data_IF_222153192114
#
_entry.id   IF_222153192114
#
_cell.length_a   1.000
_cell.length_b   1.000
_cell.length_c   1.000
_cell.angle_alpha   90.00
_cell.angle_beta   90.00
_cell.angle_gamma   90.00
#
_symmetry.space_group_name_H-M   'P 1'
#
loop_
_entity.id
_entity.type
_entity.pdbx_description
1 polymer ?
#
# COMPACT_ATOMS: atom_id res chain seq x y z
N UNK A 1 -18.97 -26.43 1.61
CA UNK A 1 -17.72 -27.04 1.11
C UNK A 1 -16.80 -26.38 0.39
N UNK A 2 -17.48 -25.85 -0.89
CA UNK A 2 -16.50 -25.01 -2.09
C UNK A 2 -16.11 -23.52 -0.84
N UNK A 3 -16.83 -23.05 -0.51
CA UNK A 3 -16.65 -22.04 0.03
C UNK A 3 -16.03 -21.21 1.48
N UNK A 4 -16.04 -23.00 2.58
CA UNK A 4 -15.22 -23.36 3.22
C UNK A 4 -13.84 -23.73 3.26
N UNK A 5 -13.71 -24.40 2.03
CA UNK A 5 -12.36 -24.86 1.78
C UNK A 5 -11.82 -23.49 1.48
N UNK A 6 -12.03 -22.49 0.44
CA UNK A 6 -11.60 -21.22 -0.28
C UNK A 6 -11.08 -20.51 1.32
N UNK A 7 -12.37 -20.66 2.21
CA UNK A 7 -11.98 -19.47 3.45
C UNK A 7 -10.77 -19.99 3.86
N UNK A 8 -10.76 -21.58 4.20
CA UNK A 8 -9.55 -21.80 5.44
C UNK A 8 -8.48 -21.46 4.38
N UNK A 9 -7.84 -21.89 3.04
CA UNK A 9 -6.89 -21.49 2.57
C UNK A 9 -6.16 -19.96 2.25
N UNK A 10 -7.23 -18.97 2.21
CA UNK A 10 -7.17 -17.74 1.58
C UNK A 10 -7.39 -16.60 2.44
N UNK A 11 -8.72 -16.65 3.52
CA UNK A 11 -8.67 -16.29 4.93
C UNK A 11 -7.79 -16.58 6.28
N UNK A 12 -7.77 -17.68 6.38
CA UNK A 12 -7.19 -18.42 7.56
C UNK A 12 -5.82 -19.27 7.23
N UNK A 13 -5.42 -19.12 5.80
CA UNK A 13 -4.05 -19.33 5.67
C UNK A 13 -3.77 -20.55 5.94
N UNK A 14 -4.64 -21.48 5.33
CA UNK A 14 -3.97 -22.66 5.95
C UNK A 14 -3.62 -23.52 4.78
N UNK A 15 -2.49 -24.20 5.26
CA UNK A 15 -1.57 -24.60 4.26
C UNK A 15 -3.01 -25.93 3.24
N UNK A 16 -2.21 -26.22 2.20
CA UNK A 16 -3.73 -27.37 1.39
C UNK A 16 -3.59 -28.49 2.03
N UNK A 17 -2.78 -29.59 2.41
CA UNK A 17 -2.33 -30.50 3.03
C UNK A 17 -3.32 -30.66 4.15
N UNK A 18 -3.05 -29.49 5.58
CA UNK A 18 -3.56 -29.27 6.29
C UNK A 18 -5.30 -28.76 5.97
N UNK A 19 -5.50 -28.11 5.25
CA UNK A 19 -7.04 -27.67 4.99
C UNK A 19 -7.93 -29.17 4.04
N UNK A 20 -7.14 -30.09 3.43
CA UNK A 20 -7.60 -31.11 3.44
C UNK A 20 -8.26 -32.29 4.98
N UNK A 21 -7.00 -32.03 5.49
CA UNK A 21 -6.91 -32.53 6.77
C UNK A 21 -8.24 -31.76 7.54
N UNK A 22 -8.49 -30.68 7.47
CA UNK A 22 -9.32 -29.96 8.52
C UNK A 22 -10.68 -30.40 7.91
N UNK A 23 -10.56 -30.60 6.63
CA UNK A 23 -12.31 -30.61 6.00
C UNK A 23 -12.85 -32.01 6.14
N UNK A 24 -11.71 -32.64 6.20
CA UNK A 24 -12.28 -34.22 6.96
C UNK A 24 -12.90 -34.38 8.24
N UNK A 25 -11.42 -33.88 9.27
CA UNK A 25 -11.61 -34.13 10.34
C UNK A 25 -13.00 -33.43 10.84
N UNK A 26 -13.23 -32.20 10.31
CA UNK A 26 -14.22 -30.96 11.08
C UNK A 26 -15.97 -31.32 9.97
N UNK A 27 -15.51 -31.74 9.07
CA UNK A 27 -17.17 -31.90 7.86
C UNK A 27 -17.04 -33.11 7.18
N UNK A 28 -16.41 -34.07 7.66
CA UNK A 28 -16.46 -35.51 7.13
C UNK A 28 -16.08 -35.34 5.39
N UNK A 29 -15.54 -34.52 4.79
CA UNK A 29 -14.95 -34.08 3.49
C UNK A 29 -13.57 -34.50 3.20
N UNK A 30 -13.33 -36.04 2.61
CA UNK A 30 -12.32 -36.19 1.94
C UNK A 30 -12.32 -35.59 0.62
N UNK A 31 -11.06 -34.63 0.51
CA UNK A 31 -10.33 -34.03 -0.64
C UNK A 31 -8.89 -33.49 -1.00
N UNK A 32 -9.01 -33.89 -2.17
CA UNK A 32 -7.17 -33.38 -2.66
C UNK A 32 -6.84 -32.72 -2.65
N UNK A 33 -5.54 -31.91 -2.27
CA UNK A 33 -4.50 -31.00 -2.59
C UNK A 33 -5.32 -30.17 -3.98
N UNK A 34 -5.39 -31.15 -5.48
CA UNK A 34 -5.77 -31.20 -6.98
C UNK A 34 -6.74 -30.34 -6.55
N UNK A 35 -8.01 -30.90 -5.59
CA UNK A 35 -9.19 -30.38 -5.75
C UNK A 35 -9.22 -28.99 -4.97
N UNK A 36 -8.23 -29.13 -4.21
CA UNK A 36 -8.59 -27.97 -2.91
C UNK A 36 -7.38 -26.52 -4.58
N UNK A 37 -6.59 -26.74 -5.11
CA UNK A 37 -5.98 -26.33 -6.26
C UNK A 37 -6.94 -25.49 -7.30
N UNK A 38 -7.68 -26.58 -7.67
CA UNK A 38 -9.12 -26.03 -8.94
C UNK A 38 -10.27 -25.27 -8.59
N UNK A 39 -10.29 -25.25 -6.80
CA UNK A 39 -11.28 -24.97 -6.45
C UNK A 39 -10.75 -23.66 -6.04
N UNK A 40 -9.48 -22.61 -5.83
CA UNK A 40 -8.91 -21.93 -5.53
C UNK A 40 -8.99 -21.14 -6.88
N UNK A 41 -8.64 -22.13 -8.18
CA UNK A 41 -8.84 -21.07 -9.68
C UNK A 41 -9.46 -20.47 -9.77
N UNK A 42 -10.82 -21.55 -9.68
CA UNK A 42 -12.48 -21.21 -9.91
C UNK A 42 -12.63 -19.79 -9.02
N UNK A 43 -12.33 -19.61 -7.96
CA UNK A 43 -12.89 -18.82 -6.93
C UNK A 43 -12.01 -17.38 -7.50
N UNK A 44 -10.61 -17.55 -8.00
CA UNK A 44 -10.28 -16.52 -8.59
C UNK A 44 -10.71 -15.84 -10.12
N UNK A 45 -11.35 -17.19 -10.85
CA UNK A 45 -11.59 -16.86 -12.34
C UNK A 45 -12.56 -16.65 -12.07
N UNK A 46 -14.01 -16.78 -10.97
CA UNK A 46 -15.21 -15.85 -11.00
C UNK A 46 -14.90 -14.58 -9.98
N UNK A 47 -14.05 -14.00 -9.80
CA UNK A 47 -14.02 -12.54 -9.78
C UNK A 47 -13.12 -11.33 -10.58
N UNK A 48 -13.87 -11.88 -12.02
CA UNK A 48 -13.05 -10.44 -13.49
C UNK A 48 -13.86 -9.50 -13.03
N UNK A 49 -15.17 -9.70 -13.21
CA UNK A 49 -15.90 -8.89 -12.63
C UNK A 49 -16.01 -7.72 -11.73
N UNK A 50 -15.72 -8.03 -10.56
CA UNK A 50 -15.20 -7.66 -9.25
C UNK A 50 -13.82 -6.82 -9.51
N UNK A 51 -12.90 -7.23 -10.07
CA UNK A 51 -11.78 -6.92 -10.19
C UNK A 51 -11.98 -5.77 -11.17
N UNK A 52 -12.34 -5.58 -12.16
CA UNK A 52 -13.21 -4.61 -13.07
C UNK A 52 -13.67 -3.40 -12.21
N UNK A 53 -14.86 -3.75 -11.36
CA UNK A 53 -15.49 -2.61 -10.86
C UNK A 53 -14.85 -2.29 -9.64
N UNK A 54 -13.80 -2.30 -8.89
CA UNK A 54 -12.96 -1.90 -8.03
C UNK A 54 -12.17 -1.36 -8.48
N UNK A 55 -11.21 -1.58 -9.73
CA UNK A 55 -10.23 -0.50 -10.63
C UNK A 55 -11.00 0.89 -10.82
N UNK A 56 -11.86 0.73 -11.24
CA UNK A 56 -13.09 1.53 -11.87
C UNK A 56 -13.37 2.50 -10.95
N UNK A 57 -13.71 2.13 -10.00
CA UNK A 57 -14.03 2.68 -8.56
C UNK A 57 -12.80 3.36 -7.56
N UNK A 58 -11.77 2.43 -7.75
CA UNK A 58 -10.57 3.46 -7.35
C UNK A 58 -10.59 4.20 -7.80
N UNK A 59 -10.50 4.35 -9.58
CA UNK A 59 -10.05 5.36 -10.33
C UNK A 59 -10.74 6.24 -10.51
N UNK A 60 -11.73 6.33 -9.47
CA UNK A 60 -12.60 7.90 -9.54
C UNK A 60 -13.00 8.17 -7.81
N UNK A 61 -12.20 7.36 -7.20
CA UNK A 61 -11.86 7.81 -5.97
C UNK A 61 -10.72 9.17 -5.35
N UNK A 62 -11.38 9.93 -4.24
CA UNK A 62 -10.66 11.21 -4.41
C UNK A 62 -8.75 10.94 -3.91
N UNK A 63 -8.85 9.75 -3.15
CA UNK A 63 -7.52 9.45 -2.25
C UNK A 63 -7.58 7.62 -2.63
N UNK A 64 -6.23 7.66 -2.94
CA UNK A 64 -5.84 5.90 -2.99
C UNK A 64 -4.33 6.06 -2.60
N UNK A 65 -4.12 4.73 -2.06
CA UNK A 65 -3.24 4.37 -1.81
C UNK A 65 -2.16 3.48 -2.65
N UNK A 66 -0.85 3.50 -3.01
CA UNK A 66 -0.12 2.81 -4.11
C UNK A 66 0.96 2.36 -3.04
N UNK A 67 1.30 1.02 -3.14
CA UNK A 67 3.07 0.31 -2.43
C UNK A 67 2.71 -0.98 -3.48
N UNK A 68 3.68 -1.56 -3.03
CA UNK A 68 4.35 -2.77 -3.75
C UNK A 68 5.28 -3.41 -2.81
N UNK A 69 5.11 -5.08 -2.95
CA UNK A 69 5.96 -5.49 -1.72
C UNK A 69 6.38 -7.06 -2.91
N UNK A 70 7.78 -7.40 -2.68
CA UNK A 70 8.16 -8.33 -3.34
C UNK A 70 8.04 -9.56 -2.92
N UNK A 71 7.50 -10.72 -3.73
CA UNK A 71 6.87 -12.33 -3.03
C UNK A 71 8.14 -13.22 -3.84
N UNK A 72 8.50 -14.36 -3.45
CA UNK A 72 9.35 -15.40 -4.06
C UNK A 72 8.45 -16.08 -4.71
N UNK A 73 8.52 -16.47 -5.49
CA UNK A 73 7.80 -17.86 -6.53
C UNK A 73 8.79 -18.63 -7.13
N UNK A 74 8.99 -19.89 -6.81
CA UNK A 74 10.03 -20.76 -7.34
C UNK A 74 11.79 -19.94 -8.02
N UNK A 75 12.07 -19.03 -6.30
CA UNK A 75 13.02 -18.39 -6.19
C UNK A 75 13.20 -17.19 -7.31
N UNK A 76 12.46 -16.80 -7.62
CA UNK A 76 12.00 -15.59 -8.82
C UNK A 76 11.92 -14.56 -8.08
N UNK A 77 11.57 -13.35 -8.43
CA UNK A 77 10.86 -12.51 -7.37
C UNK A 77 10.00 -11.71 -8.42
N UNK A 78 8.76 -12.19 -7.77
CA UNK A 78 7.18 -11.20 -8.20
C UNK A 78 6.90 -10.36 -6.80
N UNK A 79 6.28 -9.71 -7.41
CA UNK A 79 5.64 -7.89 -6.88
C UNK A 79 3.99 -8.24 -6.61
N UNK A 80 3.67 -8.20 -5.78
CA UNK A 80 2.23 -7.48 -5.89
C UNK A 80 2.44 -6.13 -5.56
N UNK A 81 1.61 -5.36 -6.03
CA UNK A 81 1.10 -4.02 -6.11
C UNK A 81 -0.33 -3.93 -5.38
N UNK A 82 -0.70 -3.08 -4.77
CA UNK A 82 -2.10 -2.64 -4.30
C UNK A 82 -2.34 -1.30 -4.48
N UNK A 83 -3.30 -0.95 -5.02
CA UNK A 83 -4.39 0.24 -5.30
C UNK A 83 -5.34 -0.23 -3.94
N UNK A 84 -5.33 0.46 -2.89
CA UNK A 84 -6.66 0.77 -2.05
C UNK A 84 -6.65 2.15 -1.68
N UNK A 85 -8.10 1.87 -0.72
CA UNK A 85 -8.77 2.92 0.35
C UNK A 85 -9.09 2.66 1.59
N UNK A 86 -10.26 3.44 2.08
CA UNK A 86 -10.84 2.93 3.14
C UNK A 86 -11.87 1.69 3.11
N UNK A 87 -12.66 1.92 1.73
CA UNK A 87 -13.57 0.86 1.16
C UNK A 87 -13.13 -0.51 0.52
N UNK A 88 -11.85 0.35 -0.52
CA UNK A 88 -11.56 -0.98 -1.45
C UNK A 88 -10.41 -1.71 -1.75
N UNK A 89 -9.90 -2.81 -1.66
CA UNK A 89 -8.43 -3.08 -2.02
C UNK A 89 -8.56 -4.04 -3.10
N UNK A 90 -7.88 -3.26 -4.20
CA UNK A 90 -7.13 -4.19 -5.23
C UNK A 90 -5.71 -4.20 -5.20
N UNK A 91 -5.55 -5.72 -5.45
CA UNK A 91 -4.13 -6.56 -5.74
C UNK A 91 -3.70 -6.71 -6.91
N UNK A 92 -2.41 -6.32 -7.68
CA UNK A 92 -2.48 -6.88 -8.84
C UNK A 92 -0.96 -7.54 -8.82
N UNK A 93 -0.79 -9.12 -9.04
CA UNK A 93 0.18 -9.18 -9.25
C UNK A 93 1.22 -9.51 -10.81
N UNK A 94 2.64 -9.24 -10.16
CA UNK A 94 3.25 -9.48 -11.71
C UNK A 94 4.74 -9.38 -11.56
N UNK A 95 5.74 -10.05 -12.23
CA UNK A 95 6.90 -10.09 -12.28
C UNK A 95 8.23 -9.16 -12.23
N UNK A 96 7.50 -7.70 -12.19
CA UNK A 96 8.36 -6.32 -12.23
C UNK A 96 7.67 -5.97 -11.33
N UNK A 97 8.77 -4.86 -10.71
CA UNK A 97 8.58 -3.35 -9.70
C UNK A 97 8.01 -2.11 -11.01
N UNK A 98 8.18 -2.49 -11.55
CA UNK A 98 8.31 -1.13 -12.73
C UNK A 98 6.92 -0.81 -13.74
N UNK A 99 7.09 0.32 -13.92
CA UNK A 99 6.11 1.24 -14.75
C UNK A 99 5.28 -0.03 -15.94
N UNK A 100 5.26 -0.96 -16.53
CA UNK A 100 4.86 -1.53 -16.57
C UNK A 100 3.90 -2.75 -16.30
N UNK A 101 4.21 -3.09 -14.46
CA UNK A 101 3.00 -3.49 -13.93
C UNK A 101 2.22 -2.51 -13.22
N UNK A 102 2.75 -1.50 -13.32
CA UNK A 102 1.56 -0.38 -12.95
C UNK A 102 0.61 0.14 -13.86
N UNK A 103 1.31 -0.24 -15.13
CA UNK A 103 -0.02 0.06 -16.74
C UNK A 103 -0.70 -1.35 -16.62
N UNK A 104 -0.24 -2.36 -16.49
CA UNK A 104 -1.02 -3.55 -16.57
C UNK A 104 -1.67 -3.70 -15.46
N UNK A 105 -1.58 -3.20 -14.17
CA UNK A 105 -2.50 -2.87 -12.99
C UNK A 105 -3.92 -2.07 -13.56
N UNK A 106 -3.48 -1.33 -13.95
CA UNK A 106 -4.58 -0.01 -14.81
C UNK A 106 -4.87 0.96 -13.74
N UNK A 107 -4.45 1.07 -12.90
CA UNK A 107 -5.54 2.37 -11.96
C UNK A 107 -4.85 3.30 -11.74
N UNK A 108 -3.58 3.56 -11.27
CA UNK A 108 -2.79 5.01 -11.68
C UNK A 108 -2.62 5.58 -13.03
N UNK A 109 -2.48 4.85 -14.21
CA UNK A 109 -2.53 5.48 -15.26
C UNK A 109 -3.42 6.20 -15.94
N UNK A 110 -4.63 6.49 -15.30
CA UNK A 110 -5.74 7.09 -15.32
C UNK A 110 -6.32 7.90 -14.51
N UNK A 111 -5.69 7.65 -13.51
CA UNK A 111 -5.93 8.26 -12.27
C UNK A 111 -5.21 10.06 -11.98
N UNK A 112 -6.88 10.61 -11.41
CA UNK A 112 -6.38 12.00 -11.45
C UNK A 112 -7.06 12.58 -9.43
N UNK A 113 -6.90 11.72 -8.79
CA UNK A 113 -6.81 12.39 -7.04
C UNK A 113 -5.60 12.44 -7.14
N UNK A 114 -5.64 11.97 -5.38
CA UNK A 114 -4.47 12.12 -4.78
C UNK A 114 -3.72 10.69 -4.64
N UNK A 115 -3.09 10.49 -5.03
CA UNK A 115 -1.81 9.30 -4.91
C UNK A 115 -0.97 9.02 -3.87
N UNK A 116 -1.48 8.86 -2.72
CA UNK A 116 -0.52 8.20 -1.43
C UNK A 116 0.18 7.29 -1.61
N UNK A 117 1.48 7.62 -1.84
CA UNK A 117 2.80 6.26 -1.95
C UNK A 117 3.97 6.23 -1.08
N UNK A 118 5.04 5.69 -1.04
CA UNK A 118 6.15 5.71 -0.69
C UNK A 118 7.26 6.78 -1.56
N UNK A 119 8.49 7.18 -1.87
CA UNK A 119 9.00 8.39 -2.58
C UNK A 119 9.91 7.60 -3.64
N UNK A 120 9.07 6.08 -4.32
CA UNK A 120 10.13 5.93 -4.86
C UNK A 120 9.53 6.35 -6.44
N UNK A 121 10.57 6.46 -7.36
CA UNK A 121 10.59 7.59 -8.45
C UNK A 121 9.56 7.36 -9.68
N UNK A 122 9.20 6.38 -9.82
CA UNK A 122 8.05 6.11 -10.83
C UNK A 122 6.89 6.36 -11.21
N UNK A 123 6.09 6.70 -9.53
CA UNK A 123 4.88 7.23 -9.02
C UNK A 123 5.25 8.49 -9.45
N UNK A 124 5.91 9.32 -9.47
CA UNK A 124 5.88 10.76 -9.96
C UNK A 124 5.87 11.03 -11.66
N UNK A 125 6.10 9.47 -11.68
CA UNK A 125 5.80 10.11 -13.61
C UNK A 125 4.33 10.35 -13.76
N UNK A 126 3.49 10.22 -13.27
CA UNK A 126 1.63 9.88 -13.64
C UNK A 126 1.34 11.57 -13.12
N UNK A 127 1.75 12.57 -14.16
CA UNK A 127 1.13 13.20 -13.59
C UNK A 127 -0.14 14.01 -13.47
N UNK A 128 -1.09 13.34 -14.52
CA UNK A 128 -2.52 13.76 -13.97
C UNK A 128 -2.85 13.06 -12.35
N UNK A 129 -2.38 12.16 -11.41
CA UNK A 129 -2.61 12.32 -10.05
C UNK A 129 -1.61 13.50 -9.79
N UNK A 130 -2.17 13.78 -8.15
CA UNK A 130 -2.08 14.65 -7.22
C UNK A 130 -1.23 13.65 -6.25
N UNK A 131 0.34 14.09 -6.00
CA UNK A 131 0.92 13.28 -5.13
C UNK A 131 1.29 13.51 -3.64
N UNK A 132 1.29 12.12 -2.43
CA UNK A 132 1.27 12.20 -1.48
C UNK A 132 2.17 11.29 -1.04
N UNK A 133 3.32 11.66 -0.57
CA UNK A 133 4.49 11.20 0.16
C UNK A 133 4.27 10.53 1.89
N UNK A 134 4.81 9.10 1.77
CA UNK A 134 4.18 8.39 3.24
C UNK A 134 4.88 8.92 3.97
N UNK A 135 5.02 10.20 5.13
CA UNK A 135 5.39 10.00 6.06
C UNK A 135 5.81 9.36 7.04
N UNK A 136 5.43 8.46 6.93
CA UNK A 136 5.41 6.75 7.67
C UNK A 136 7.56 6.27 7.35
N UNK A 137 6.83 6.00 6.00
CA UNK A 137 8.63 6.08 5.91
C UNK A 137 9.82 7.68 5.87
N UNK A 138 9.58 8.41 5.54
CA UNK A 138 9.95 9.63 5.55
C UNK A 138 10.66 9.55 7.45
N UNK A 139 9.75 9.13 8.26
CA UNK A 139 10.13 9.30 10.02
C UNK A 139 11.50 8.11 10.19
N UNK A 140 11.45 6.71 9.27
CA UNK A 140 11.87 5.81 9.27
C UNK A 140 13.40 6.11 7.92
N UNK A 141 13.69 6.55 7.45
CA UNK A 141 14.22 7.64 6.51
C UNK A 141 15.10 8.63 7.44
N UNK A 142 14.76 9.47 8.02
CA UNK A 142 14.97 10.22 9.31
C UNK A 142 16.07 9.79 10.57
N UNK A 143 15.29 8.66 10.82
CA UNK A 143 15.69 8.07 12.40
C UNK A 143 17.00 7.16 11.41
N UNK A 144 16.72 6.97 10.29
CA UNK A 144 18.56 6.27 9.82
C UNK A 144 19.18 7.61 9.62
N UNK A 145 19.08 8.46 9.45
CA UNK A 145 20.02 9.90 9.26
C UNK A 145 20.08 10.64 10.42
N UNK A 146 19.08 10.42 11.63
CA UNK A 146 19.61 10.78 12.89
C UNK A 146 20.37 10.38 13.81
N UNK A 147 21.27 8.95 13.28
CA UNK A 147 22.64 8.21 14.26
C UNK A 147 23.81 8.97 13.60
N UNK A 148 23.89 9.45 12.31
CA UNK A 148 25.03 10.76 12.03
C UNK A 148 25.22 11.31 12.73
N UNK A 149 26.21 11.74 13.28
CA UNK A 149 26.24 12.75 14.29
C UNK A 149 26.42 13.88 13.64
N UNK A 150 26.62 14.14 12.64
CA UNK A 150 26.30 15.72 11.85
C UNK A 150 25.25 15.77 11.00
N UNK A 151 24.46 14.88 11.08
CA UNK A 151 22.94 14.95 10.96
C UNK A 151 21.65 14.94 11.85
N UNK A 152 22.10 14.78 12.68
CA UNK A 152 21.65 14.50 13.96
C UNK A 152 20.29 15.39 14.07
N UNK A 153 20.73 16.68 14.17
CA UNK A 153 20.08 17.70 14.47
C UNK A 153 18.78 18.09 13.58
N UNK A 154 19.17 18.66 12.20
CA UNK A 154 18.26 18.73 11.31
C UNK A 154 16.68 17.65 11.18
N UNK A 155 17.91 16.15 11.23
CA UNK A 155 17.05 14.97 11.06
C UNK A 155 15.60 14.95 12.44
N UNK A 156 16.45 15.04 13.66
CA UNK A 156 15.27 14.80 14.62
C UNK A 156 14.56 16.24 14.71
N UNK A 157 14.59 17.21 14.19
CA UNK A 157 14.33 18.56 14.21
C UNK A 157 12.40 18.32 13.18
N UNK A 158 13.23 17.80 11.92
CA UNK A 158 12.04 17.48 10.90
C UNK A 158 11.46 16.26 11.18
N UNK A 159 11.53 15.27 12.17
CA UNK A 159 10.68 14.37 12.75
C UNK A 159 9.68 14.94 13.58
N UNK A 160 10.20 15.48 14.82
CA UNK A 160 9.06 16.43 15.49
C UNK A 160 8.51 17.35 14.37
N UNK A 161 8.74 18.23 13.30
CA UNK A 161 7.89 18.90 13.09
C UNK A 161 6.93 18.24 12.15
N UNK A 162 7.39 16.96 11.63
CA UNK A 162 6.53 16.39 11.08
C UNK A 162 4.91 15.86 11.88
N UNK A 163 5.73 15.02 12.68
CA UNK A 163 4.44 14.97 13.93
C UNK A 163 3.89 15.89 14.64
N UNK A 164 4.76 16.96 14.74
CA UNK A 164 3.54 18.33 15.45
C UNK A 164 2.65 18.35 14.40
N UNK A 165 2.69 18.55 13.14
CA UNK A 165 1.97 18.65 11.50
C UNK A 165 1.01 17.77 11.79
N UNK A 166 1.41 16.26 11.85
CA UNK A 166 0.25 15.26 12.41
C UNK A 166 -0.63 15.42 12.96
N UNK A 167 -0.05 16.22 14.10
CA UNK A 167 -1.07 15.69 15.95
C UNK A 167 -2.23 16.95 15.20
N UNK A 168 -1.80 18.33 14.68
CA UNK A 168 -2.27 19.60 14.44
C UNK A 168 -3.39 18.64 12.91
N UNK A 169 -3.06 18.06 12.30
CA UNK A 169 -4.09 17.71 11.23
C UNK A 169 -5.10 16.84 11.66
N UNK A 170 -4.89 15.70 12.84
CA UNK A 170 -5.95 14.82 13.21
C UNK A 170 -6.61 15.46 14.31
N UNK A 171 -6.10 16.62 14.59
CA UNK A 171 -6.58 17.76 15.89
C UNK A 171 -8.07 18.26 15.05
N UNK A 172 -7.26 19.11 13.94
CA UNK A 172 -8.29 19.65 12.95
C UNK A 172 -9.59 18.28 11.99
N UNK A 173 -9.04 17.10 12.10
CA UNK A 173 -10.17 16.43 11.54
C UNK A 173 -11.24 16.20 12.53
N UNK A 174 -10.78 16.15 13.79
CA UNK A 174 -11.43 15.83 14.87
C UNK A 174 -12.59 16.89 14.90
N UNK A 175 -12.30 18.56 14.85
CA UNK A 175 -13.10 19.39 15.21
C UNK A 175 -14.14 19.81 13.05
N UNK A 176 -14.10 18.47 12.34
CA UNK A 176 -14.93 18.70 11.24
C UNK A 176 -13.83 19.75 9.93
N UNK A 177 -12.58 19.56 10.45
CA UNK A 177 -12.18 21.22 9.66
C UNK A 177 -11.68 20.24 8.41
N UNK A 178 -11.47 20.74 7.69
CA UNK A 178 -11.18 20.48 5.94
C UNK A 178 -9.54 20.59 5.98
N UNK A 179 -9.16 21.74 6.49
CA UNK A 179 -7.72 22.09 6.65
C UNK A 179 -7.21 22.30 7.76
N UNK A 180 -5.66 22.60 8.12
CA UNK A 180 -4.78 23.16 9.79
C UNK A 180 -5.01 24.68 8.98
N UNK A 181 -5.23 25.45 10.41
CA UNK A 181 -5.78 26.88 9.77
C UNK A 181 -4.04 27.46 9.43
N UNK A 182 -4.44 28.36 8.42
CA UNK A 182 -3.93 28.95 7.78
C UNK A 182 -2.67 29.42 8.15
N UNK A 183 -2.89 30.38 9.45
CA UNK A 183 -2.02 30.69 10.15
C UNK A 183 -0.65 29.47 11.17
N UNK A 184 -1.20 28.78 11.74
CA UNK A 184 -0.54 27.52 11.63
C UNK A 184 0.27 26.80 10.62
N UNK A 185 -0.80 26.72 9.80
CA UNK A 185 0.14 26.01 8.58
C UNK A 185 1.57 26.98 7.73
N UNK A 186 1.48 28.15 7.70
CA UNK A 186 1.92 28.64 7.63
C UNK A 186 3.48 29.15 8.35
N UNK A 187 3.33 28.77 9.68
CA UNK A 187 4.21 28.80 11.15
C UNK A 187 4.98 27.39 10.83
N UNK A 188 4.15 26.23 10.34
CA UNK A 188 5.18 25.13 10.01
C UNK A 188 6.00 25.20 8.60
N UNK A 189 5.07 25.28 7.47
CA UNK A 189 5.95 25.79 6.45
C UNK A 189 7.60 26.58 6.45
N UNK A 190 7.01 27.82 7.57
CA UNK A 190 8.40 28.68 8.01
C UNK A 190 9.74 27.29 8.15
N UNK A 191 8.76 27.09 9.15
CA UNK A 191 9.93 26.47 10.40
C UNK A 191 10.77 25.03 9.52
N UNK A 192 9.81 24.44 8.59
CA UNK A 192 10.17 23.14 7.65
C UNK A 192 11.08 24.17 6.99
N UNK A 193 11.25 25.09 5.94
CA UNK A 193 12.19 25.75 5.26
C UNK A 193 13.11 26.19 6.10
N UNK A 194 13.85 26.40 7.10
CA UNK A 194 14.40 26.37 8.21
C UNK A 194 15.07 25.06 8.54
N UNK A 195 14.33 23.80 8.58
CA UNK A 195 15.22 22.65 8.83
C UNK A 195 15.66 22.53 7.27
N UNK A 196 15.01 22.65 6.16
CA UNK A 196 15.69 21.87 4.85
C UNK A 196 17.47 22.86 4.87
N UNK A 197 16.98 24.24 5.00
CA UNK A 197 18.19 24.68 4.91
C UNK A 197 19.55 24.32 6.01
N UNK A 198 19.35 24.01 6.98
CA UNK A 198 19.82 23.31 8.55
C UNK A 198 20.71 22.37 8.06
N UNK A 199 19.71 21.19 6.82
CA UNK A 199 20.14 20.16 6.61
C UNK A 199 20.93 19.99 5.55
N UNK A 200 20.89 21.33 4.58
CA UNK A 200 21.60 21.33 2.99
C UNK A 200 23.10 21.94 3.96
N UNK A 201 22.77 22.59 4.48
CA UNK A 201 24.68 23.33 5.06
C UNK A 201 25.27 21.90 5.45
N UNK A 202 24.41 20.73 6.26
CA UNK A 202 25.03 19.52 7.03
C UNK A 202 25.23 19.32 5.94
N UNK A 203 25.11 18.98 4.59
CA UNK A 203 25.53 18.11 3.69
C UNK A 203 26.09 19.19 2.45
N UNK A 204 27.16 19.76 2.81
CA UNK A 204 28.19 20.10 1.48
C UNK A 204 28.80 19.58 0.70
N UNK A 205 29.15 19.88 -0.64
CA UNK A 205 29.98 19.09 -1.78
C UNK A 205 31.22 18.75 -1.06
N UNK A 206 31.23 17.37 -1.12
CA UNK A 206 32.12 17.16 -0.60
C UNK A 206 33.71 18.02 -1.27
N UNK A 207 34.95 17.59 0.11
CA UNK A 207 35.79 18.02 -0.81
C UNK A 207 36.94 17.77 -1.54
N UNK A 208 37.09 17.97 -3.01
CA UNK A 208 37.70 18.17 -3.89
C UNK A 208 36.89 17.04 -5.52
N UNK A 209 35.72 17.12 -5.08
CA UNK A 209 34.60 17.13 -5.49
C UNK A 209 34.56 15.56 -5.90
N UNK A 210 34.92 15.08 -4.58
CA UNK A 210 34.97 13.18 -4.43
C UNK A 210 33.53 13.23 -4.79
N UNK A 211 33.30 11.90 -4.99
CA UNK A 211 31.97 11.16 -4.81
C UNK A 211 31.37 11.00 -2.97
N UNK A 212 30.44 11.24 -2.63
CA UNK A 212 29.99 10.67 -1.74
C UNK A 212 29.59 9.36 -1.60
N UNK A 213 29.57 9.25 -0.08
CA UNK A 213 30.16 7.64 0.26
C UNK A 213 28.63 7.62 0.14
N UNK A 214 27.89 6.23 0.98
CA UNK A 214 26.79 5.68 1.32
C UNK A 214 25.89 6.81 2.26
N UNK A 215 26.73 6.60 3.30
CA UNK A 215 26.39 7.41 4.24
C UNK A 215 25.46 8.89 4.26
N UNK A 216 26.60 9.70 3.40
CA UNK A 216 26.73 11.07 2.59
C UNK A 216 25.14 11.04 2.10
N UNK A 217 25.63 10.33 1.23
CA UNK A 217 24.28 10.05 -0.12
C UNK A 217 23.27 9.85 0.36
N UNK A 218 22.97 9.03 1.27
CA UNK A 218 21.49 8.80 2.30
C UNK A 218 21.47 9.79 2.56
N UNK A 219 22.02 10.97 3.33
CA UNK A 219 21.60 11.95 4.22
C UNK A 219 21.49 13.01 3.13
N UNK A 220 22.34 13.17 2.52
CA UNK A 220 21.98 14.21 0.98
C UNK A 220 20.74 13.94 0.54
N UNK A 221 20.68 12.97 -0.05
CA UNK A 221 19.55 12.57 -0.96
C UNK A 221 18.33 12.94 -0.02
N UNK A 222 17.95 12.59 1.26
CA UNK A 222 16.81 12.82 2.04
C UNK A 222 16.60 14.09 1.88
N UNK A 223 17.67 14.84 2.76
CA UNK A 223 17.49 16.34 2.53
C UNK A 223 16.96 17.32 1.20
N UNK A 224 17.45 16.52 0.38
CA UNK A 224 17.06 16.96 -1.28
C UNK A 224 16.15 16.44 -1.89
N UNK A 225 15.45 15.70 -1.03
CA UNK A 225 13.80 15.04 -1.30
C UNK A 225 13.03 15.93 -0.42
N UNK A 226 13.23 16.87 0.72
CA UNK A 226 12.34 17.44 1.62
C UNK A 226 12.70 19.10 0.75
N UNK A 227 13.58 19.33 0.14
CA UNK A 227 13.54 20.07 -0.26
C UNK A 227 12.83 20.67 -2.08
N UNK A 228 12.83 19.01 -2.61
CA UNK A 228 11.96 19.19 -3.98
C UNK A 228 10.77 18.76 -4.12
N UNK A 229 10.54 17.74 -2.73
CA UNK A 229 8.94 17.06 -2.40
C UNK A 229 7.99 18.39 -1.75
N UNK A 230 8.64 19.46 -1.32
CA UNK A 230 8.13 20.28 -0.40
C UNK A 230 6.37 20.17 -0.06
N UNK A 231 5.35 19.99 -1.38
CA UNK A 231 4.21 20.06 -1.94
C UNK A 231 3.50 18.72 -1.28
N UNK A 232 4.17 17.68 -1.70
CA UNK A 232 3.84 16.22 -1.85
C UNK A 232 4.14 15.75 -0.47
N UNK A 233 5.32 16.54 0.50
CA UNK A 233 5.29 15.73 1.89
C UNK A 233 4.43 16.35 3.16
N UNK A 234 3.86 17.57 2.69
CA UNK A 234 3.04 18.59 3.43
C UNK A 234 1.74 18.24 2.88
N UNK A 235 1.11 17.75 2.27
CA UNK A 235 -0.39 17.55 1.23
C UNK A 235 -1.31 17.21 2.48
N UNK A 236 -0.54 16.46 3.27
CA UNK A 236 -1.59 16.01 4.50
C UNK A 236 -2.20 17.14 5.65
N UNK A 237 -1.05 18.16 5.48
CA UNK A 237 -1.53 19.16 6.41
C UNK A 237 -2.79 20.18 5.79
N UNK A 238 -2.58 20.49 4.67
CA UNK A 238 -3.51 21.79 3.94
C UNK A 238 -4.68 20.52 2.81
N UNK A 239 -4.52 19.58 3.26
CA UNK A 239 -5.94 18.73 2.59
C UNK A 239 -6.11 17.78 3.62
N UNK A 240 -6.89 17.55 4.39
CA UNK A 240 -6.94 16.41 5.71
C UNK A 240 -7.48 15.52 4.68
N UNK A 241 -8.62 15.38 3.91
CA UNK A 241 -8.33 13.67 3.30
C UNK A 241 -7.54 13.01 3.00
N UNK A 242 -6.06 13.80 2.72
CA UNK A 242 -5.09 12.88 2.90
C UNK A 242 -4.06 12.53 3.83
N UNK A 243 -3.90 10.76 4.39
CA UNK A 243 -3.37 10.90 5.62
C UNK A 243 -2.09 11.14 5.52
N UNK A 244 -1.58 11.10 6.86
CA UNK A 244 -0.27 11.26 6.99
C UNK A 244 0.78 10.24 6.92
N UNK A 245 0.11 8.72 6.56
CA UNK A 245 0.90 7.44 6.06
C UNK A 245 0.02 6.75 5.40
N UNK A 246 0.91 5.57 4.59
CA UNK A 246 0.43 4.92 3.52
C UNK A 246 0.54 3.28 4.18
N UNK A 247 -0.07 3.71 5.93
CA UNK A 247 -0.69 2.06 6.71
C UNK A 247 -1.84 1.09 6.21
N UNK A 248 -2.83 1.74 4.87
CA UNK A 248 -3.69 1.32 4.20
C UNK A 248 -3.45 -0.01 3.58
N UNK A 249 -2.31 0.61 2.55
CA UNK A 249 -1.95 -0.35 1.32
C UNK A 249 -0.39 -1.31 1.89
N UNK A 250 0.13 -0.80 3.05
CA UNK A 250 1.04 -1.52 3.93
C UNK A 250 0.64 -2.73 4.39
N UNK A 251 -1.04 -2.18 5.09
CA UNK A 251 -1.82 -3.52 5.85
C UNK A 251 -2.42 -4.49 5.00
N UNK A 252 -2.74 -4.15 3.61
CA UNK A 252 -3.17 -4.63 2.77
C UNK A 252 -2.66 -5.86 2.38
N UNK A 253 -1.54 -5.62 1.77
CA UNK A 253 0.40 -6.27 1.43
C UNK A 253 0.65 -7.07 2.53
N UNK A 254 0.39 -6.85 3.77
CA UNK A 254 0.79 -7.62 4.91
C UNK A 254 0.47 -9.18 4.60
N UNK A 255 -1.07 -9.16 4.37
CA UNK A 255 -1.39 -10.22 4.17
C UNK A 255 -1.06 -11.22 2.94
N UNK A 256 -0.28 -11.02 2.30
CA UNK A 256 -0.20 -11.51 1.03
C UNK A 256 1.66 -12.39 1.35
N UNK A 257 2.27 -11.25 2.16
CA UNK A 257 3.42 -11.92 2.63
C UNK A 257 3.29 -12.76 3.81
N UNK A 258 2.04 -12.64 4.90
CA UNK A 258 1.67 -13.70 5.43
C UNK A 258 1.85 -15.23 4.73
N UNK A 259 0.88 -14.96 4.03
CA UNK A 259 0.90 -16.85 3.08
C UNK A 259 2.39 -17.12 2.53
N UNK A 260 2.91 -16.34 1.84
CA UNK A 260 4.64 -16.93 2.32
C UNK A 260 5.25 -17.27 3.06
N UNK A 261 4.96 -16.31 4.11
CA UNK A 261 5.66 -17.01 5.74
C UNK A 261 5.10 -18.65 5.84
N UNK A 262 3.89 -18.58 5.98
CA UNK A 262 3.43 -19.88 5.90
C UNK A 262 3.89 -20.69 5.42
N UNK A 263 3.71 -20.30 3.77
CA UNK A 263 3.76 -21.97 2.78
C UNK A 263 5.04 -22.08 2.45
N UNK A 264 6.28 -21.03 2.56
CA UNK A 264 7.70 -20.77 1.85
C UNK A 264 7.47 -20.13 0.47
N UNK A 265 7.11 -20.80 -0.17
CA UNK A 265 7.24 -20.23 -1.62
C UNK A 265 6.22 -20.70 -2.59
N UNK A 266 5.34 -20.01 -3.07
CA UNK A 266 4.36 -19.96 -4.12
C UNK A 266 5.28 -20.96 -5.25
N UNK A 267 4.81 -22.28 -5.62
CA UNK A 267 5.43 -22.95 -6.93
C UNK A 267 5.15 -22.75 -8.03
N UNK A 268 4.02 -21.56 -8.38
CA UNK A 268 3.33 -21.56 -9.69
C UNK A 268 3.46 -19.95 -10.07
N UNK A 269 3.47 -19.34 -10.92
CA UNK A 269 3.02 -18.11 -11.45
C UNK A 269 1.72 -17.86 -11.44
N UNK A 270 0.60 -18.66 -11.93
CA UNK A 270 -0.68 -18.25 -11.61
C UNK A 270 -1.02 -18.68 -10.43
N UNK A 271 -0.37 -19.04 -9.56
CA UNK A 271 -0.59 -18.97 -7.90
C UNK A 271 -0.88 -17.37 -7.41
N UNK A 272 0.51 -16.82 -7.61
CA UNK A 272 0.51 -15.37 -7.26
C UNK A 272 -1.12 -14.43 -7.90
N UNK A 273 -1.39 -14.52 -8.71
CA UNK A 273 -2.04 -14.12 -9.76
C UNK A 273 -3.83 -14.65 -8.96
N UNK A 274 -3.96 -15.66 -8.79
CA UNK A 274 -5.27 -15.84 -7.94
C UNK A 274 -5.24 -15.45 -6.72
N UNK A 275 -3.83 -15.50 -6.24
CA UNK A 275 -3.67 -14.78 -4.64
C UNK A 275 -4.24 -13.55 -4.53
N UNK A 276 -3.94 -12.70 -5.50
CA UNK A 276 -4.02 -11.22 -5.53
C UNK A 276 -5.65 -11.18 -5.47
N UNK A 277 -6.26 -11.98 -6.46
CA UNK A 277 -7.91 -11.27 -6.87
C UNK A 277 -8.53 -12.15 -5.73
N UNK A 278 -8.22 -12.86 -5.26
CA UNK A 278 -9.47 -13.63 -3.93
C UNK A 278 -8.73 -12.93 -2.79
N UNK A 279 -7.63 -12.59 -2.51
CA UNK A 279 -7.30 -11.50 -1.36
C UNK A 279 -7.67 -9.93 -1.66
N UNK A 280 -8.18 -9.57 -2.63
CA UNK A 280 -8.80 -8.23 -2.87
C UNK A 280 -10.05 -8.28 -2.62
N UNK A 281 -11.04 -9.51 -3.19
CA UNK A 281 -11.89 -9.87 -2.81
C UNK A 281 -12.24 -9.57 -1.33
N UNK A 282 -11.52 -10.51 -0.31
CA UNK A 282 -11.50 -10.79 0.91
C UNK A 282 -11.18 -9.28 1.30
N UNK A 283 -9.83 -8.83 1.29
CA UNK A 283 -10.21 -7.21 2.11
C UNK A 283 -11.27 -6.63 1.42
N UNK A 284 -11.58 -6.48 0.49
CA UNK A 284 -12.70 -5.40 0.52
C UNK A 284 -14.08 -6.03 0.80
N UNK A 285 -14.02 -7.25 1.20
CA UNK A 285 -15.51 -7.49 1.71
C UNK A 285 -15.22 -7.47 3.33
N UNK A 286 -14.36 -7.50 3.87
CA UNK A 286 -14.09 -7.31 5.30
C UNK A 286 -14.00 -6.18 5.77
N UNK A 287 -13.72 -5.18 4.65
CA UNK A 287 -13.83 -3.35 4.97
C UNK A 287 -14.95 -2.91 4.86
N UNK A 288 -15.94 -3.58 4.20
CA UNK A 288 -17.92 -3.25 4.27
C UNK A 288 -18.30 -4.14 5.62
N UNK A 289 -17.67 -4.78 6.13
CA UNK A 289 -17.84 -5.92 7.30
C UNK A 289 -18.62 -6.81 6.95
N UNK A 290 -18.56 -7.78 5.57
CA UNK A 290 -19.16 -8.52 5.16
C UNK A 290 -18.58 -10.03 5.96
N UNK A 291 -19.79 -10.95 6.36
CA UNK A 291 -19.27 -12.36 6.33
C UNK A 291 -18.53 -13.15 5.14
N UNK A 292 -17.04 -13.41 5.01
CA UNK A 292 -16.22 -13.69 4.45
C UNK A 292 -16.45 -15.15 3.71
N UNK A 293 -17.35 -15.46 4.70
CA UNK A 293 -17.74 -17.25 4.28
C UNK A 293 -18.87 -16.80 3.34
N UNK A 294 -19.96 -16.31 3.89
CA UNK A 294 -21.02 -15.99 2.64
C UNK A 294 -20.83 -15.26 1.61
N UNK A 295 -19.90 -14.07 1.41
CA UNK A 295 -19.35 -13.58 0.46
C UNK A 295 -18.46 -14.81 -0.62
N UNK A 296 -17.87 -15.65 -0.16
CA UNK A 296 -17.41 -16.55 -0.79
C UNK A 296 -18.19 -17.85 -1.36
N UNK A 297 -19.54 -17.82 -0.45
CA UNK A 297 -20.54 -18.59 -1.00
C UNK A 297 -21.10 -18.38 -2.26
N UNK A 298 -21.55 -17.02 -1.87
CA UNK A 298 -21.89 -16.05 -3.01
C UNK A 298 -21.23 -16.42 -4.80
N UNK A 299 -20.17 -15.73 -4.06
CA UNK A 299 -18.98 -16.31 -5.30
C UNK A 299 -19.15 -17.46 -6.45
N UNK A 300 -19.23 -18.65 -5.74
CA UNK A 300 -19.43 -20.15 -5.90
C UNK A 300 -20.92 -20.25 -6.45
N UNK A 301 -21.49 -19.57 -6.20
CA UNK A 301 -23.50 -19.55 -6.45
C UNK A 301 -23.37 -18.29 -7.90
N UNK A 302 -22.09 -18.80 -8.35
CA UNK A 302 -21.85 -17.53 -9.56
C UNK A 302 -22.82 -16.07 -9.35
N UNK A 303 -22.62 -15.67 -8.17
CA UNK A 303 -23.23 -14.40 -7.86
C UNK A 303 -22.08 -13.57 -7.12
N UNK A 304 -20.94 -13.61 -7.41
CA UNK A 304 -19.72 -12.34 -6.91
C UNK A 304 -20.61 -11.35 -6.01
N UNK A 305 -20.31 -11.26 -4.75
CA UNK A 305 -20.69 -9.55 -4.24
C UNK A 305 -19.93 -8.89 -4.48
N UNK A 306 -20.58 -7.64 -5.09
CA UNK A 306 -19.99 -6.09 -5.45
C UNK A 306 -20.33 -5.32 -4.94
N UNK A 307 -18.88 -5.15 -4.43
CA UNK A 307 -19.20 -3.30 -3.48
C UNK A 307 -19.52 -2.11 -4.12
N UNK A 308 -20.69 -1.83 -3.11
CA UNK A 308 -21.11 -0.89 -3.52
C UNK A 308 -20.44 0.13 -4.16
N UNK A 309 -20.56 0.92 -5.32
CA UNK A 309 -19.93 1.58 -6.14
C UNK A 309 -20.67 3.20 -5.34
N UNK A 310 -19.91 4.08 -4.77
CA UNK A 310 -20.45 5.20 -4.46
C UNK A 310 -20.05 5.92 -5.27
N UNK A 311 -20.39 6.34 -6.53
CA UNK A 311 -20.63 7.31 -7.57
C UNK A 311 -21.16 8.30 -7.17
N UNK A 312 -19.92 9.26 -6.65
CA UNK A 312 -20.56 10.84 -6.59
C UNK A 312 -21.28 11.11 -7.70
N UNK A 313 -21.86 11.64 -8.00
CA UNK A 313 -22.42 12.88 -8.42
C UNK A 313 -21.77 14.16 -8.08
#
# INVERSE_FOLDING_TARGET
>A
MRATALYLMARQHIPFERTAEAMDDLLGVDCSTGFLDNLYSEGADGLVEFGEAVRDALRCSEVVHFDETPLKVNKKSHWIHVASNEMLTFLHADTTRGKAAVEAAGVLPSYGGVAVHDRLSMYFDYKDATHAVCGAHLLRNLASVAVVWNQTDWATAMSSLLLWMKDAAEAARGADCRRISEKKLAEYLKRYDAIVASGLDANPCPPNNRKRDSVERESYNLVCAFRDLKSEITLFASDLRVPFSNNRAESDLRMAKLVQKISGSLRADHGIKRLANVRSYISTAAKHNMNILDVLTALFEGKPWLPPVSLRI
#
